data_IF_253537913952
#
_entry.id   IF_253537913952
#
_cell.length_a   1.000
_cell.length_b   1.000
_cell.length_c   1.000
_cell.angle_alpha   90.00
_cell.angle_beta   90.00
_cell.angle_gamma   90.00
#
_symmetry.space_group_name_H-M   'P 1'
#
loop_
_entity.id
_entity.type
_entity.pdbx_description
1 polymer ?
#
# COMPACT_ATOMS: atom_id res chain seq x y z
N UNK A 1 34.95 15.12 -21.19
CA UNK A 1 33.49 14.77 -21.41
C UNK A 1 32.25 15.09 -20.60
N UNK A 2 31.52 15.72 -20.92
CA UNK A 2 30.08 16.42 -20.06
C UNK A 2 28.96 15.32 -19.85
N UNK A 3 29.01 14.76 -18.67
CA UNK A 3 27.96 14.11 -18.05
C UNK A 3 26.74 14.81 -18.48
N UNK A 4 25.85 14.28 -19.74
CA UNK A 4 24.73 14.48 -19.98
C UNK A 4 23.50 13.85 -19.09
N UNK A 5 23.34 13.83 -17.74
CA UNK A 5 22.37 13.56 -16.91
C UNK A 5 20.95 13.99 -17.75
N UNK A 6 19.82 13.31 -17.80
CA UNK A 6 18.76 13.36 -18.54
C UNK A 6 18.03 14.38 -17.84
N UNK A 7 17.61 15.40 -17.97
CA UNK A 7 16.98 16.40 -17.18
C UNK A 7 15.58 16.08 -16.94
N UNK A 8 14.88 15.70 -15.88
CA UNK A 8 13.64 15.14 -14.98
C UNK A 8 12.54 15.91 -15.62
N UNK A 9 12.04 14.88 -16.67
CA UNK A 9 10.72 15.85 -17.56
C UNK A 9 9.79 16.52 -16.04
N UNK A 10 9.03 17.27 -16.21
CA UNK A 10 8.35 18.28 -15.30
C UNK A 10 6.84 17.20 -15.18
N UNK A 11 6.54 16.48 -13.99
CA UNK A 11 5.46 16.07 -13.93
C UNK A 11 4.14 16.69 -13.16
N UNK A 12 2.97 16.75 -13.02
CA UNK A 12 2.14 17.34 -12.47
C UNK A 12 1.98 16.58 -11.03
N UNK A 13 1.78 17.59 -9.80
CA UNK A 13 2.58 17.17 -8.28
C UNK A 13 1.76 18.07 -7.51
N UNK A 14 0.23 17.69 -7.51
CA UNK A 14 0.05 18.52 -6.16
C UNK A 14 -0.20 17.90 -4.91
N UNK A 15 0.84 19.25 -4.42
CA UNK A 15 0.92 19.27 -2.92
C UNK A 15 -0.06 19.84 -1.83
N UNK A 16 -0.18 18.67 -0.82
CA UNK A 16 -1.15 19.13 0.54
C UNK A 16 -0.26 18.49 1.58
N UNK A 17 -0.82 19.70 2.77
CA UNK A 17 -0.34 19.38 3.91
C UNK A 17 -1.74 18.93 4.95
N UNK A 18 -1.57 17.60 5.31
CA UNK A 18 -2.43 16.71 6.31
C UNK A 18 -2.52 17.48 7.72
N UNK A 19 -3.37 17.40 8.36
CA UNK A 19 -3.61 17.94 9.32
C UNK A 19 -4.21 16.65 10.15
N UNK A 20 -3.58 15.95 10.95
CA UNK A 20 -3.80 15.09 11.42
C UNK A 20 -3.66 14.77 13.13
N UNK A 21 -5.07 14.90 13.43
CA UNK A 21 -5.35 14.95 15.14
C UNK A 21 -5.00 13.97 16.06
N UNK A 22 -5.81 12.29 15.80
CA UNK A 22 -5.25 11.07 16.24
C UNK A 22 -4.06 10.64 16.00
N UNK A 23 -3.65 10.36 16.83
CA UNK A 23 -2.28 8.92 17.41
C UNK A 23 -2.39 8.22 15.93
N UNK A 24 -4.15 7.32 15.69
CA UNK A 24 -3.81 5.83 15.09
C UNK A 24 -3.85 6.95 13.46
N UNK A 25 -4.19 7.60 13.34
CA UNK A 25 -4.79 8.20 11.62
C UNK A 25 -2.71 8.90 11.40
N UNK A 26 -2.01 9.67 12.19
CA UNK A 26 -0.65 9.87 12.55
C UNK A 26 0.12 9.00 12.14
N UNK A 27 0.22 7.55 12.82
CA UNK A 27 1.08 6.30 13.18
C UNK A 27 0.87 5.86 11.61
N UNK A 28 -0.60 5.59 11.28
CA UNK A 28 -0.11 5.03 9.78
C UNK A 28 -0.25 5.57 8.82
N UNK A 29 -0.36 6.75 8.22
CA UNK A 29 0.50 7.79 7.69
C UNK A 29 1.92 7.77 7.79
N UNK A 30 2.73 7.29 8.74
CA UNK A 30 4.34 7.66 9.10
C UNK A 30 4.84 6.49 8.79
N UNK A 31 4.06 5.37 8.80
CA UNK A 31 4.32 3.78 8.52
C UNK A 31 4.19 3.68 7.38
N UNK A 32 3.24 3.31 6.90
CA UNK A 32 2.80 3.12 5.70
C UNK A 32 2.36 4.03 4.67
N UNK A 33 2.21 5.45 5.09
CA UNK A 33 1.56 6.57 4.06
C UNK A 33 2.66 6.65 2.48
N UNK A 34 3.85 6.54 2.95
CA UNK A 34 4.76 7.08 1.81
C UNK A 34 4.82 5.59 0.83
N UNK A 35 4.63 4.30 1.43
CA UNK A 35 4.66 3.39 0.88
C UNK A 35 3.44 3.10 -0.32
N UNK A 36 2.32 3.44 0.32
CA UNK A 36 1.17 3.53 -0.42
C UNK A 36 1.01 4.44 -1.34
N UNK A 37 1.47 5.25 -0.83
CA UNK A 37 1.13 6.62 -2.49
C UNK A 37 2.07 6.33 -2.99
N UNK A 38 3.32 5.49 -3.25
CA UNK A 38 4.32 4.79 -4.34
C UNK A 38 3.84 4.24 -4.96
N UNK A 39 2.90 2.57 -4.33
CA UNK A 39 2.88 2.09 -4.54
C UNK A 39 1.41 2.54 -5.83
N UNK A 40 0.36 2.96 -5.41
CA UNK A 40 -0.37 3.31 -6.13
C UNK A 40 -0.11 4.11 -7.50
N UNK A 41 0.93 5.43 -7.54
CA UNK A 41 1.47 5.98 -8.16
C UNK A 41 2.41 4.63 -9.36
N UNK A 42 3.12 3.78 -8.78
CA UNK A 42 3.38 3.07 -9.89
C UNK A 42 2.34 1.94 -10.51
N UNK A 43 1.31 1.83 -10.03
CA UNK A 43 -0.04 1.52 -10.33
C UNK A 43 -0.62 1.89 -11.51
N UNK A 44 -0.93 3.39 -11.57
CA UNK A 44 -1.69 4.43 -12.06
C UNK A 44 -0.61 4.68 -13.46
N UNK A 45 0.48 4.78 -13.25
CA UNK A 45 1.16 5.06 -13.69
C UNK A 45 2.64 4.99 -14.47
N UNK A 46 3.40 3.97 -13.69
CA UNK A 46 4.53 3.24 -14.00
C UNK A 46 4.65 2.34 -14.87
N UNK A 47 3.46 1.78 -14.35
CA UNK A 47 2.64 -0.16 -15.08
C UNK A 47 2.23 0.23 -16.58
N UNK A 48 1.70 1.88 -16.60
CA UNK A 48 1.08 1.67 -17.98
C UNK A 48 2.04 1.79 -19.46
N UNK A 49 3.34 2.05 -18.66
CA UNK A 49 4.52 2.04 -19.50
C UNK A 49 5.66 0.87 -20.29
N UNK A 50 4.86 -0.78 -19.50
CA UNK A 50 5.22 -1.88 -19.44
C UNK A 50 4.18 -2.84 -19.50
N UNK A 51 2.93 -2.46 -18.95
CA UNK A 51 1.92 -3.59 -19.21
C UNK A 51 0.82 -2.95 -19.84
N UNK A 52 0.18 -4.16 -20.47
CA UNK A 52 -1.10 -3.75 -21.13
C UNK A 52 -2.62 -2.89 -20.42
N UNK A 53 -3.41 -1.84 -21.16
CA UNK A 53 -4.18 -1.25 -20.78
C UNK A 53 -4.95 -1.71 -19.55
N UNK A 54 -5.48 -3.03 -19.83
CA UNK A 54 -6.50 -3.71 -19.80
C UNK A 54 -5.44 -4.48 -18.03
N UNK A 55 -5.05 -4.57 -18.00
CA UNK A 55 -3.91 -4.94 -16.56
C UNK A 55 -3.81 -4.29 -15.89
N UNK A 56 -3.60 -2.89 -16.08
CA UNK A 56 -3.62 -1.86 -15.21
C UNK A 56 -4.81 -1.34 -14.88
N UNK A 57 -5.89 -1.41 -15.60
CA UNK A 57 -7.11 -0.87 -15.26
C UNK A 57 -7.45 -1.81 -14.48
N UNK A 58 -7.32 -3.14 -14.54
CA UNK A 58 -7.73 -3.66 -13.73
C UNK A 58 -6.78 -3.93 -11.92
N UNK A 59 -5.89 -3.67 -11.84
CA UNK A 59 -5.12 -3.58 -10.45
C UNK A 59 -5.19 -2.04 -10.62
N UNK A 60 -5.76 -0.75 -10.82
CA UNK A 60 -6.50 0.32 -10.80
C UNK A 60 -8.08 0.14 -9.74
N UNK A 61 -8.55 -0.78 -10.44
CA UNK A 61 -10.06 -1.19 -10.16
C UNK A 61 -9.75 -2.04 -8.75
N UNK A 62 -9.12 -2.80 -8.44
CA UNK A 62 -8.61 -3.58 -7.50
C UNK A 62 -7.94 -2.86 -6.37
N UNK A 63 -7.26 -1.80 -6.41
CA UNK A 63 -6.70 -0.97 -4.99
C UNK A 63 -7.79 0.08 -4.89
N UNK A 64 -8.23 0.67 -6.02
CA UNK A 64 -9.64 1.67 -5.45
C UNK A 64 -10.68 0.60 -4.86
N UNK A 65 -11.42 -0.28 -4.92
CA UNK A 65 -12.36 -1.15 -4.12
C UNK A 65 -11.61 -1.59 -2.76
N UNK A 66 -10.44 -1.75 -2.82
CA UNK A 66 -9.95 -1.39 -1.10
C UNK A 66 -9.77 -0.49 -0.58
N UNK A 67 -9.57 0.35 -1.04
CA UNK A 67 -9.82 2.39 -0.19
C UNK A 67 -11.24 2.50 -0.16
N UNK A 68 -12.16 2.33 -1.49
CA UNK A 68 -13.71 2.47 -1.52
C UNK A 68 -14.63 2.32 -0.13
N UNK A 69 -14.24 0.17 -0.22
CA UNK A 69 -14.80 -0.48 1.03
C UNK A 69 -14.60 0.08 2.24
N UNK A 70 -13.01 0.44 2.37
CA UNK A 70 -12.76 0.83 3.80
C UNK A 70 -13.53 2.00 4.24
N UNK A 71 -13.20 3.21 2.86
CA UNK A 71 -13.80 4.14 3.05
C UNK A 71 -15.76 4.69 3.72
N UNK A 72 -15.99 3.59 2.97
CA UNK A 72 -17.65 3.08 3.29
C UNK A 72 -18.10 2.69 4.43
N UNK A 73 -16.91 1.65 5.08
CA UNK A 73 -16.92 1.31 6.27
C UNK A 73 -17.14 2.68 7.34
N UNK A 74 -15.83 3.11 7.31
CA UNK A 74 -15.59 4.25 8.15
C UNK A 74 -17.05 5.11 8.24
N UNK A 75 -17.45 5.38 6.94
CA UNK A 75 -18.29 6.58 6.83
C UNK A 75 -19.72 6.20 7.54
N UNK A 76 -20.28 4.89 7.18
CA UNK A 76 -21.00 4.12 7.96
C UNK A 76 -21.13 3.95 10.14
N UNK A 77 -19.40 4.05 10.11
CA UNK A 77 -19.12 3.68 11.42
C UNK A 77 -19.27 5.73 12.12
N UNK A 78 -18.96 6.57 10.99
CA UNK A 78 -18.99 8.22 11.52
C UNK A 78 -20.41 8.17 11.25
N UNK A 79 -21.25 7.93 10.63
CA UNK A 79 -22.86 7.88 11.27
C UNK A 79 -23.45 7.44 12.58
N UNK A 80 -23.25 6.24 12.58
CA UNK A 80 -23.47 5.15 14.11
C UNK A 80 -23.05 6.15 15.09
N UNK A 81 -21.80 6.67 15.16
CA UNK A 81 -21.19 7.27 16.45
C UNK A 81 -21.78 9.13 17.10
N UNK A 82 -21.91 9.40 15.38
CA UNK A 82 -22.58 10.79 15.26
C UNK A 82 -23.82 10.78 16.15
N UNK A 83 -24.39 9.47 15.61
CA UNK A 83 -26.34 9.73 16.04
C UNK A 83 -26.25 9.29 17.49
N UNK A 84 -25.71 8.79 18.00
CA UNK A 84 -25.54 8.38 19.79
C UNK A 84 -24.95 9.51 20.25
N UNK A 85 -24.21 10.10 19.88
CA UNK A 85 -23.09 11.62 20.03
C UNK A 85 -24.70 12.27 20.32
N UNK A 86 -25.27 12.85 18.89
CA UNK A 86 -26.98 13.46 19.35
C UNK A 86 -27.78 13.07 20.41
N UNK A 87 -27.82 12.01 20.39
CA UNK A 87 -28.72 11.17 21.55
C UNK A 87 -28.01 11.40 22.74
N UNK A 88 -27.45 11.59 23.18
CA UNK A 88 -26.89 11.93 24.87
C UNK A 88 -26.35 13.00 24.72
N UNK A 89 -26.61 14.20 23.50
CA UNK A 89 -26.50 15.16 23.95
C UNK A 89 -24.91 15.90 23.82
N UNK A 90 -23.68 14.95 23.75
CA UNK A 90 -22.59 15.44 23.29
C UNK A 90 -21.89 17.03 22.24
N UNK A 91 -21.69 17.59 22.66
CA UNK A 91 -21.24 18.46 21.58
C UNK A 91 -19.75 19.08 21.99
N UNK A 92 -19.37 18.35 22.74
CA UNK A 92 -17.65 18.61 22.73
C UNK A 92 -17.09 17.79 21.72
N UNK A 93 -16.08 18.50 20.93
CA UNK A 93 -14.66 18.32 20.42
C UNK A 93 -13.76 18.60 21.37
N UNK A 94 -12.97 17.10 21.04
CA UNK A 94 -11.37 17.24 21.68
C UNK A 94 -10.51 18.11 21.20
N UNK A 95 -9.80 18.87 21.61
CA UNK A 95 -8.71 19.21 21.58
C UNK A 95 -7.19 18.23 21.68
N UNK A 96 -6.37 18.10 20.83
CA UNK A 96 -5.19 17.09 20.93
C UNK A 96 -3.84 18.24 20.79
N UNK A 97 -3.30 17.76 21.96
CA UNK A 97 -2.03 18.40 22.56
C UNK A 97 -0.95 18.55 20.99
N UNK A 98 -0.80 17.53 20.05
CA UNK A 98 -0.09 17.00 18.99
C UNK A 98 -0.66 17.15 17.82
N UNK A 99 -1.48 17.95 17.17
CA UNK A 99 -1.79 17.57 15.98
C UNK A 99 -0.80 17.37 14.87
N UNK A 100 -0.43 16.02 14.62
CA UNK A 100 0.30 16.02 13.24
C UNK A 100 0.32 17.01 11.57
N UNK A 101 1.30 17.49 11.27
CA UNK A 101 1.55 18.28 10.38
C UNK A 101 1.79 17.22 9.18
N UNK A 102 1.30 16.62 8.41
CA UNK A 102 2.27 16.01 7.03
C UNK A 102 2.22 16.20 5.74
N UNK A 103 2.93 16.67 5.10
CA UNK A 103 3.19 16.95 4.01
C UNK A 103 3.12 16.22 2.70
N UNK A 104 2.43 15.65 1.86
CA UNK A 104 1.79 15.01 0.94
C UNK A 104 2.12 15.29 -0.79
N UNK A 105 2.44 14.66 -1.25
CA UNK A 105 2.66 14.74 -2.26
C UNK A 105 1.43 13.70 -3.30
N UNK A 106 0.53 14.24 -4.35
CA UNK A 106 -0.48 13.21 -4.53
C UNK A 106 0.07 13.72 -6.07
N UNK A 107 0.40 12.14 -6.54
CA UNK A 107 0.93 11.81 -8.55
C UNK A 107 -0.22 10.89 -9.04
N UNK A 108 -1.22 10.53 -8.19
CA UNK A 108 -2.34 9.87 -9.01
C UNK A 108 -3.34 10.28 -8.80
N UNK A 109 -5.05 10.08 -8.92
CA UNK A 109 -6.45 10.13 -8.46
C UNK A 109 -6.18 9.45 -7.35
N UNK A 110 -6.08 7.83 -6.96
CA UNK A 110 -5.86 7.40 -6.36
C UNK A 110 -5.58 7.41 -5.18
N UNK A 111 -4.61 8.31 -5.00
CA UNK A 111 -3.69 9.01 -4.16
C UNK A 111 -4.67 9.53 -2.77
N UNK A 112 -5.88 10.73 -3.62
CA UNK A 112 -6.99 11.53 -2.46
C UNK A 112 -7.55 10.00 -2.31
N UNK A 113 -8.12 9.08 -2.78
CA UNK A 113 -9.48 8.13 -2.14
C UNK A 113 -8.11 7.66 -0.79
N UNK A 114 -6.97 6.90 -0.55
CA UNK A 114 -6.29 6.72 0.37
C UNK A 114 -6.16 8.04 1.38
N UNK A 115 -5.86 8.97 0.68
CA UNK A 115 -5.81 10.45 1.63
C UNK A 115 -7.73 10.64 2.66
N UNK A 116 -8.32 10.72 1.94
CA UNK A 116 -9.33 10.55 2.58
C UNK A 116 -10.28 9.59 3.16
N UNK A 117 -9.98 8.65 2.96
CA UNK A 117 -9.97 7.51 4.59
C UNK A 117 -9.24 7.42 5.04
N UNK A 118 -7.65 8.39 5.18
CA UNK A 118 -7.18 8.24 6.79
C UNK A 118 -7.73 9.82 7.19
N UNK A 119 -8.40 10.52 6.69
CA UNK A 119 -8.77 11.95 6.91
C UNK A 119 -10.23 10.82 7.74
N UNK A 120 -10.73 10.33 7.26
CA UNK A 120 -12.39 9.69 7.64
C UNK A 120 -12.19 8.93 8.96
N UNK A 121 -10.62 8.21 9.46
CA UNK A 121 -10.36 7.54 10.41
C UNK A 121 -10.01 8.75 11.53
N UNK A 122 -9.22 9.65 10.80
CA UNK A 122 -8.58 11.25 11.80
C UNK A 122 -10.37 11.13 12.60
N UNK A 123 -11.48 11.23 12.10
CA UNK A 123 -12.25 12.26 12.00
C UNK A 123 -13.42 11.16 13.01
N UNK A 124 -13.47 10.13 12.69
CA UNK A 124 -14.04 8.71 13.78
C UNK A 124 -13.22 8.58 14.95
N UNK A 125 -12.44 8.93 15.03
CA UNK A 125 -11.28 8.58 15.96
C UNK A 125 -12.00 9.72 17.19
N UNK A 126 -11.62 11.32 16.95
CA UNK A 126 -12.35 12.49 17.28
C UNK A 126 -13.56 11.93 17.93
N UNK A 127 -14.66 11.61 17.05
CA UNK A 127 -15.86 11.37 17.64
C UNK A 127 -15.75 9.89 18.91
N UNK A 128 -15.03 9.18 18.34
CA UNK A 128 -14.94 8.46 19.79
C UNK A 128 -14.19 8.98 21.22
N UNK A 129 -13.26 9.57 20.26
CA UNK A 129 -12.71 10.54 21.80
C UNK A 129 -13.79 11.27 22.72
N UNK A 130 -14.55 12.06 21.85
CA UNK A 130 -15.81 12.86 22.18
C UNK A 130 -16.21 12.19 23.13
N UNK A 131 -17.05 11.04 22.85
CA UNK A 131 -17.82 10.03 23.39
C UNK A 131 -17.33 9.57 24.99
N UNK A 132 -15.78 9.24 24.80
CA UNK A 132 -15.04 8.54 25.86
C UNK A 132 -14.62 9.62 26.92
N UNK A 133 -14.22 10.83 26.79
CA UNK A 133 -13.91 12.22 27.02
C UNK A 133 -15.14 12.68 27.95
N UNK A 134 -16.38 12.57 27.27
CA UNK A 134 -17.87 12.91 28.08
C UNK A 134 -18.27 11.71 28.85
N UNK A 135 -17.59 10.53 28.87
CA UNK A 135 -17.81 9.43 29.67
C UNK A 135 -18.63 8.53 29.68
N UNK A 136 -19.37 8.62 28.10
CA UNK A 136 -19.84 7.23 27.64
C UNK A 136 -19.51 6.17 26.97
N UNK A 137 -18.06 5.87 26.98
CA UNK A 137 -17.15 5.25 26.69
C UNK A 137 -16.35 4.74 27.67
N UNK A 138 -15.98 3.35 28.12
CA UNK A 138 -14.82 3.18 28.86
C UNK A 138 -13.88 3.52 28.15
N UNK A 139 -12.79 3.17 29.15
CA UNK A 139 -11.19 3.30 28.50
C UNK A 139 -10.61 1.75 27.34
N UNK A 140 -11.19 0.66 28.04
CA UNK A 140 -11.49 -0.16 26.86
C UNK A 140 -12.39 -0.40 25.72
N UNK A 141 -13.23 0.40 25.77
CA UNK A 141 -13.96 0.67 24.42
C UNK A 141 -13.47 1.22 23.85
N UNK A 142 -12.43 2.45 24.11
CA UNK A 142 -11.98 3.66 23.11
C UNK A 142 -11.16 2.68 22.82
N UNK A 143 -10.30 2.02 23.52
CA UNK A 143 -9.12 1.47 23.12
C UNK A 143 -9.06 0.39 21.76
N UNK A 144 -10.25 -0.32 22.14
CA UNK A 144 -10.77 -1.69 21.51
C UNK A 144 -11.19 -1.03 19.71
N UNK A 145 -11.78 0.06 19.87
CA UNK A 145 -12.34 0.66 18.91
C UNK A 145 -10.95 1.41 18.23
N UNK A 146 -10.16 2.18 18.68
CA UNK A 146 -9.07 2.29 18.34
C UNK A 146 -8.24 1.47 17.67
N UNK A 147 -8.10 0.44 18.77
CA UNK A 147 -6.87 -0.95 18.07
C UNK A 147 -8.09 -1.49 16.64
N UNK A 148 -9.16 -1.61 16.80
CA UNK A 148 -9.45 -2.27 15.62
C UNK A 148 -9.65 -1.58 14.15
N UNK A 149 -9.79 -0.33 14.53
CA UNK A 149 -9.89 0.38 13.16
C UNK A 149 -8.23 0.68 12.39
N UNK A 150 -7.78 1.02 13.51
CA UNK A 150 -6.07 1.19 13.34
C UNK A 150 -5.47 -0.12 12.33
N UNK A 151 -5.86 -1.36 12.84
CA UNK A 151 -5.49 -2.72 12.25
C UNK A 151 -6.06 -2.77 11.09
N UNK A 152 -7.75 -2.32 10.78
CA UNK A 152 -8.02 -2.77 9.56
C UNK A 152 -7.57 -1.82 8.31
N UNK A 153 -7.13 -0.72 8.82
CA UNK A 153 -6.55 0.46 7.95
C UNK A 153 -5.18 0.08 7.50
N UNK A 154 -4.48 -0.54 8.16
CA UNK A 154 -2.96 -1.00 8.10
C UNK A 154 -2.84 -2.44 7.27
N UNK A 155 -4.11 -2.91 7.69
CA UNK A 155 -4.25 -4.22 6.26
C UNK A 155 -4.87 -4.01 5.11
N UNK A 156 -4.94 -2.85 4.76
CA UNK A 156 -5.82 -2.27 3.95
C UNK A 156 -4.31 -1.76 2.69
N UNK A 157 -3.99 -0.92 3.49
CA UNK A 157 -2.79 -0.32 3.07
C UNK A 157 -1.37 -1.13 2.88
N UNK A 158 -1.39 -2.02 3.24
CA UNK A 158 -0.49 -3.52 3.17
C UNK A 158 -0.72 -4.33 2.02
N UNK A 159 -2.17 -4.75 1.74
CA UNK A 159 -2.78 -5.07 0.49
C UNK A 159 -2.70 -4.09 -0.57
N UNK A 160 -2.99 -2.94 -0.79
CA UNK A 160 -2.45 -1.94 -1.80
C UNK A 160 -0.83 -2.34 -2.22
N UNK A 161 0.03 -1.81 -1.40
CA UNK A 161 1.63 -2.06 -0.93
C UNK A 161 1.81 -3.76 -1.89
N UNK A 162 0.82 -4.95 -1.65
CA UNK A 162 1.27 -5.97 -1.58
C UNK A 162 1.21 -6.15 -3.62
N UNK A 163 -0.33 -5.94 -3.82
CA UNK A 163 -0.24 -5.22 -5.38
C UNK A 163 0.61 -5.15 -5.91
N UNK A 164 1.19 -3.63 -6.07
CA UNK A 164 2.63 -3.54 -6.72
C UNK A 164 3.77 -4.36 -6.81
N UNK A 165 3.84 -5.15 -5.26
CA UNK A 165 5.07 -5.86 -5.30
C UNK A 165 4.88 -6.72 -5.95
N UNK A 166 3.78 -7.80 -5.82
CA UNK A 166 3.41 -8.72 -7.17
C UNK A 166 3.60 -8.59 -8.29
N UNK A 167 3.36 -7.32 -8.60
CA UNK A 167 3.09 -6.99 -9.87
C UNK A 167 4.52 -6.73 -10.49
N UNK A 168 5.21 -6.12 -9.90
CA UNK A 168 6.89 -5.70 -10.33
C UNK A 168 7.98 -7.09 -9.47
N UNK A 169 7.53 -8.05 -9.44
CA UNK A 169 8.19 -9.35 -9.21
C UNK A 169 7.80 -10.36 -10.68
N UNK A 170 6.95 -10.20 -11.02
CA UNK A 170 6.45 -11.24 -12.14
C UNK A 170 7.62 -9.98 -13.53
N UNK A 171 7.31 -8.97 -13.76
CA UNK A 171 7.78 -7.97 -14.29
C UNK A 171 9.90 -8.81 -14.12
N UNK A 172 9.74 -9.06 -13.46
CA UNK A 172 11.50 -8.87 -13.23
C UNK A 172 11.88 -10.41 -13.57
N UNK A 173 11.06 -11.48 -12.89
CA UNK A 173 10.83 -12.49 -13.46
C UNK A 173 10.73 -13.06 -15.25
N UNK A 174 9.91 -12.64 -15.62
CA UNK A 174 9.37 -12.57 -17.17
C UNK A 174 11.23 -12.05 -18.06
N UNK A 175 11.56 -11.26 -17.76
CA UNK A 175 12.78 -10.53 -18.31
C UNK A 175 14.02 -11.88 -18.02
N UNK A 176 13.87 -12.04 -16.59
CA UNK A 176 15.11 -13.57 -16.40
C UNK A 176 15.24 -14.42 -17.28
N UNK A 177 13.24 -14.83 -17.50
CA UNK A 177 13.52 -15.73 -18.35
C UNK A 177 13.15 -15.98 -19.59
N UNK A 178 13.53 -14.73 -20.41
CA UNK A 178 13.82 -14.04 -22.07
C UNK A 178 15.62 -14.37 -22.12
N UNK A 179 15.90 -13.69 -21.05
CA UNK A 179 17.29 -13.80 -21.49
C UNK A 179 18.56 -15.16 -21.08
N UNK A 180 17.74 -16.28 -20.56
CA UNK A 180 18.36 -17.71 -20.36
C UNK A 180 18.51 -18.05 -21.63
N UNK A 181 17.10 -18.11 -22.83
CA UNK A 181 17.49 -19.10 -23.97
C UNK A 181 18.90 -18.91 -24.97
N UNK A 182 19.37 -17.31 -24.79
CA UNK A 182 20.58 -16.96 -25.94
C UNK A 182 22.04 -17.22 -25.28
N UNK A 183 22.01 -17.78 -24.04
CA UNK A 183 23.48 -18.21 -23.26
C UNK A 183 23.67 -19.95 -23.55
N UNK A 184 22.63 -20.53 -23.81
CA UNK A 184 22.93 -22.10 -24.42
C UNK A 184 23.69 -22.47 -25.12
N UNK A 185 23.23 -21.67 -26.72
CA UNK A 185 23.41 -21.49 -27.83
C UNK A 185 24.69 -21.48 -28.48
N UNK A 186 25.19 -21.12 -27.37
CA UNK A 186 27.23 -20.75 -27.72
C UNK A 186 28.12 -21.96 -27.03
N UNK A 187 27.85 -23.41 -26.67
CA UNK A 187 28.73 -24.02 -26.45
C UNK A 187 28.65 -25.29 -26.59
N UNK A 188 28.49 -26.15 -27.64
CA UNK A 188 28.50 -26.61 -28.60
C UNK A 188 29.78 -26.87 -30.00
N UNK A 189 30.94 -27.66 -29.42
CA UNK A 189 31.96 -27.61 -30.18
C UNK A 189 32.13 -29.19 -30.37
N UNK A 190 32.25 -29.83 -31.18
CA UNK A 190 32.24 -31.28 -31.75
C UNK A 190 33.31 -32.32 -31.39
N UNK A 191 33.41 -33.15 -30.76
CA UNK A 191 33.91 -34.28 -31.08
C UNK A 191 35.69 -34.42 -30.41
N UNK A 192 35.37 -35.68 -29.57
CA UNK A 192 36.42 -36.90 -30.09
C UNK A 192 35.90 -38.26 -29.43
N UNK A 193 36.00 -39.03 -30.34
CA UNK A 193 35.82 -40.15 -30.04
C UNK A 193 36.92 -41.21 -29.02
N UNK A 194 37.00 -41.98 -28.33
CA UNK A 194 37.10 -42.94 -28.26
C UNK A 194 37.42 -43.83 -27.41
N UNK A 195 37.11 -45.35 -27.01
CA UNK A 195 37.34 -46.44 -26.22
C UNK A 195 37.23 -46.93 -25.22
N UNK A 196 36.07 -47.91 -25.29
CA UNK A 196 35.63 -49.02 -24.28
C UNK A 196 36.40 -49.71 -23.70
N UNK A 197 36.11 -50.82 -23.38
CA UNK A 197 37.00 -50.73 -21.44
C UNK A 197 38.01 -52.01 -20.74
N UNK A 198 37.43 -52.52 -19.89
CA UNK A 198 37.08 -53.54 -19.20
C UNK A 198 36.68 -53.70 -17.97
N UNK A 199 35.76 -54.55 -17.63
CA UNK A 199 35.29 -55.66 -16.56
C UNK A 199 35.94 -55.41 -14.99
N UNK A 200 34.90 -55.63 -14.19
CA UNK A 200 35.12 -56.55 -13.21
C UNK A 200 35.20 -56.33 -11.78
N UNK A 201 34.97 -57.04 -10.63
CA UNK A 201 34.83 -57.84 -9.56
C UNK A 201 34.01 -57.31 -8.30
N UNK A 202 33.01 -57.77 -8.18
CA UNK A 202 32.37 -58.85 -7.13
C UNK A 202 32.78 -58.12 -6.06
N UNK A 203 31.90 -57.79 -4.80
CA UNK A 203 31.05 -58.44 -3.53
C UNK A 203 31.85 -58.53 -2.53
N UNK A 204 30.87 -58.32 -1.74
CA UNK A 204 30.80 -59.04 -0.41
C UNK A 204 30.78 -57.98 0.71
N UNK A 205 28.84 -58.31 1.82
CA UNK A 205 29.39 -57.43 3.28
C UNK A 205 28.06 -57.01 3.28
#
# INVERSE_FOLDING_TARGET
MASTHPRPYSRPVLERTLILESEQAQRIMAREGDRVMRSLHAIAVVFRATLPGETVDALESESGALSDEAAEAIAAEIARVSAIRETEGVDLRPAYSHPGEIPVKILCPRAHDFIAMIEGLDELMILVDSLWLSGWLTNRNRSEAAYQWQQRILRIARKIAAIETTVRAGLRGGVEAEEEPEREASNELPGIEEAAPPMALRALG
#
